data_IF_607109717458
#
_entry.id   IF_607109717458
#
_cell.length_a   1.000
_cell.length_b   1.000
_cell.length_c   1.000
_cell.angle_alpha   90.00
_cell.angle_beta   90.00
_cell.angle_gamma   90.00
#
_symmetry.space_group_name_H-M   'P 1'
#
loop_
_entity.id
_entity.type
_entity.pdbx_description
1 polymer ?
#
# COMPACT_ATOMS: atom_id res chain seq x y z
N UNK A 1 9.15 3.62 -16.36
CA UNK A 1 7.94 3.38 -16.67
C UNK A 1 7.11 4.20 -16.84
N UNK A 2 6.32 4.96 -17.66
CA UNK A 2 5.82 6.34 -17.39
C UNK A 2 4.60 6.41 -16.61
N UNK A 3 4.21 6.83 -15.66
CA UNK A 3 3.50 6.82 -14.56
C UNK A 3 1.74 7.27 -15.24
N UNK A 4 2.29 8.51 -16.17
CA UNK A 4 0.92 8.43 -16.60
C UNK A 4 0.10 7.62 -17.25
N UNK A 5 0.49 7.21 -17.89
CA UNK A 5 0.06 5.89 -18.55
C UNK A 5 -0.34 4.77 -17.92
N UNK A 6 0.34 4.27 -16.70
CA UNK A 6 -0.15 3.49 -15.61
C UNK A 6 -1.45 3.80 -14.97
N UNK A 7 -1.58 5.08 -14.77
CA UNK A 7 -2.57 5.76 -14.10
C UNK A 7 -3.88 5.27 -14.76
N UNK A 8 -3.77 5.73 -16.31
CA UNK A 8 -4.78 5.75 -17.28
C UNK A 8 -5.78 4.44 -17.61
N UNK A 9 -4.59 3.76 -17.73
CA UNK A 9 -5.05 1.93 -17.56
C UNK A 9 -5.35 1.17 -16.57
N UNK A 10 -5.10 1.56 -15.02
CA UNK A 10 -5.60 1.53 -14.08
C UNK A 10 -6.66 1.63 -13.64
N UNK A 11 -7.27 2.85 -13.70
CA UNK A 11 -8.55 3.65 -13.57
C UNK A 11 -9.64 2.49 -14.44
N UNK A 12 -9.75 2.50 -15.76
CA UNK A 12 -10.10 1.73 -16.47
C UNK A 12 -10.83 0.01 -16.21
N UNK A 13 -9.83 -0.38 -14.97
CA UNK A 13 -10.21 -1.48 -14.50
C UNK A 13 -10.96 -1.30 -12.68
N UNK A 14 -10.99 -0.10 -12.34
CA UNK A 14 -11.33 0.18 -11.21
C UNK A 14 -12.98 -0.61 -11.04
N UNK A 15 -13.85 -0.70 -11.56
CA UNK A 15 -15.17 -1.82 -11.31
C UNK A 15 -15.05 -3.07 -11.36
N UNK A 16 -13.93 -3.47 -11.32
CA UNK A 16 -13.56 -4.83 -11.87
C UNK A 16 -12.67 -5.20 -10.43
N UNK A 17 -11.88 -4.62 -9.88
CA UNK A 17 -11.04 -4.64 -8.83
C UNK A 17 -10.96 -5.39 -7.58
N UNK A 18 -12.27 -6.09 -7.78
CA UNK A 18 -13.53 -6.53 -6.67
C UNK A 18 -13.68 -7.96 -7.11
N UNK A 19 -13.12 -8.17 -8.37
CA UNK A 19 -13.98 -9.41 -9.15
C UNK A 19 -12.57 -10.85 -9.04
N UNK A 20 -13.10 -11.79 -9.27
CA UNK A 20 -11.92 -12.82 -9.13
C UNK A 20 -12.41 -13.86 -10.17
N UNK A 21 -11.63 -13.90 -11.57
CA UNK A 21 -12.05 -14.40 -12.85
C UNK A 21 -10.91 -15.47 -12.79
N UNK A 22 -11.13 -16.71 -13.01
CA UNK A 22 -9.54 -17.82 -13.28
C UNK A 22 -9.02 -17.78 -14.40
N UNK A 23 -7.65 -17.56 -14.48
CA UNK A 23 -7.11 -18.67 -12.61
C UNK A 23 -6.87 -17.90 -12.23
N UNK A 24 -6.71 -16.28 -11.64
CA UNK A 24 -6.54 -15.68 -10.87
C UNK A 24 -7.58 -15.34 -9.58
N UNK A 25 -7.83 -16.69 -9.31
CA UNK A 25 -8.81 -16.81 -8.09
C UNK A 25 -8.41 -15.91 -6.71
N UNK A 26 -8.31 -14.62 -6.81
CA UNK A 26 -8.24 -14.02 -5.84
C UNK A 26 -7.81 -12.33 -6.02
N UNK A 27 -9.27 -11.93 -6.15
CA UNK A 27 -9.40 -10.95 -4.14
C UNK A 27 -8.14 -9.90 -3.64
N UNK A 28 -7.05 -10.08 -4.86
CA UNK A 28 -5.86 -9.09 -4.24
C UNK A 28 -6.06 -7.60 -3.94
N UNK A 29 -6.90 -7.07 -4.63
CA UNK A 29 -7.17 -5.79 -5.00
C UNK A 29 -5.89 -5.33 -5.41
N UNK A 30 -4.81 -5.77 -6.51
CA UNK A 30 -3.92 -5.81 -7.10
C UNK A 30 -3.93 -4.63 -7.92
N UNK A 31 -5.02 -4.16 -8.56
CA UNK A 31 -4.82 -3.21 -9.22
C UNK A 31 -5.46 -1.97 -8.36
N UNK A 32 -5.60 -1.80 -7.48
CA UNK A 32 -5.63 -0.61 -6.16
C UNK A 32 -3.86 -0.95 -5.25
N UNK A 33 -3.78 -1.81 -5.16
CA UNK A 33 -2.30 -1.39 -4.98
C UNK A 33 -0.76 -0.73 -5.77
N UNK A 34 -1.14 -1.65 -7.00
CA UNK A 34 -0.27 -0.60 -8.28
C UNK A 34 -0.42 0.62 -8.23
N UNK A 35 -1.92 0.98 -8.32
CA UNK A 35 -2.36 2.51 -8.06
C UNK A 35 -2.21 3.01 -7.28
N UNK A 36 -1.73 2.96 -6.15
CA UNK A 36 -1.37 3.37 -4.90
C UNK A 36 0.04 3.86 -5.21
N UNK A 37 0.86 2.36 -5.38
CA UNK A 37 2.15 2.45 -5.88
C UNK A 37 2.39 3.89 -6.98
N UNK A 38 1.72 3.88 -8.30
CA UNK A 38 2.01 4.62 -9.23
C UNK A 38 1.65 5.97 -8.57
N UNK A 39 0.69 6.16 -7.86
CA UNK A 39 0.34 7.86 -7.22
C UNK A 39 1.43 8.24 -6.31
N UNK A 40 1.83 7.40 -4.96
CA UNK A 40 3.14 7.78 -4.27
C UNK A 40 4.31 8.12 -5.21
N UNK A 41 4.97 7.19 -6.32
CA UNK A 41 5.86 7.86 -6.98
C UNK A 41 5.45 9.36 -7.77
N UNK A 42 4.74 9.14 -7.95
CA UNK A 42 3.90 10.61 -8.70
C UNK A 42 4.08 12.04 -7.78
N UNK A 43 4.68 11.69 -6.25
CA UNK A 43 4.32 12.36 -5.21
C UNK A 43 3.02 12.98 -5.08
N UNK A 44 2.23 11.87 -5.40
CA UNK A 44 0.12 11.79 -4.97
C UNK A 44 -0.36 11.69 -3.73
N UNK A 45 0.46 11.84 -2.43
CA UNK A 45 0.16 11.49 -1.13
C UNK A 45 -1.42 10.95 -1.00
N UNK A 46 -1.69 11.72 -0.81
CA UNK A 46 -3.66 12.16 -0.90
C UNK A 46 -3.90 10.58 -1.84
N UNK A 47 -3.93 10.84 -2.65
CA UNK A 47 -4.76 9.62 -3.83
C UNK A 47 -4.40 8.29 -3.71
N UNK A 48 -2.39 8.16 -2.97
CA UNK A 48 -2.40 7.05 -3.10
C UNK A 48 -2.84 6.62 -1.41
N UNK A 49 -2.97 7.03 -0.63
CA UNK A 49 -3.66 6.63 0.64
C UNK A 49 -4.98 6.18 0.33
N UNK A 50 -5.77 6.64 -0.17
CA UNK A 50 -7.02 6.00 -0.52
C UNK A 50 -6.68 4.81 -0.94
N UNK A 51 -5.77 4.67 -2.14
CA UNK A 51 -5.60 3.38 -2.81
C UNK A 51 -5.09 2.47 -1.70
N UNK A 52 -4.61 2.73 -0.96
CA UNK A 52 -3.92 1.56 0.00
C UNK A 52 -4.95 1.46 0.89
N UNK A 53 -5.63 2.15 1.36
CA UNK A 53 -6.92 2.25 2.85
C UNK A 53 -7.74 0.91 1.91
N UNK A 54 -8.61 1.37 0.85
CA UNK A 54 -9.00 -0.07 0.14
C UNK A 54 -8.14 -1.43 0.68
N UNK A 55 -7.29 -1.78 0.54
CA UNK A 55 -7.16 -3.03 0.83
C UNK A 55 -6.77 -3.46 2.75
N UNK A 56 -6.81 -2.53 3.25
CA UNK A 56 -7.42 -2.22 4.59
C UNK A 56 -8.63 -2.38 5.31
N UNK A 57 -9.72 -1.95 4.18
CA UNK A 57 -10.89 -1.68 4.27
C UNK A 57 -11.54 -3.19 3.57
N UNK A 58 -10.97 -4.12 2.86
CA UNK A 58 -11.75 -5.10 2.29
C UNK A 58 -10.28 -6.27 2.79
N UNK A 59 -9.95 -6.54 4.42
CA UNK A 59 -9.17 -7.44 4.78
C UNK A 59 -9.76 -8.68 4.38
N UNK A 60 -10.95 -9.10 4.04
CA UNK A 60 -11.30 -10.36 4.09
C UNK A 60 -11.83 -10.74 2.01
N UNK A 61 -11.66 -10.06 1.56
CA UNK A 61 -10.95 -9.97 0.31
C UNK A 61 -9.03 -10.48 -0.30
N UNK A 62 -8.66 -9.46 0.73
CA UNK A 62 -7.36 -9.48 0.55
C UNK A 62 -6.64 -10.85 1.47
N UNK A 63 -7.53 -11.40 2.72
CA UNK A 63 -6.92 -12.71 3.16
C UNK A 63 -5.64 -12.90 3.91
N UNK A 64 -5.10 -13.45 3.29
CA UNK A 64 -3.62 -13.83 4.20
C UNK A 64 -2.00 -13.33 3.15
N UNK A 65 -2.49 -12.59 1.89
CA UNK A 65 -1.71 -11.91 1.11
C UNK A 65 -0.70 -10.68 1.24
N UNK A 66 0.32 -11.26 1.19
CA UNK A 66 1.63 -10.34 1.53
C UNK A 66 1.07 -8.64 1.74
N UNK A 67 0.08 -8.23 0.24
CA UNK A 67 -0.32 -7.05 0.03
C UNK A 67 -0.84 -6.33 1.03
N UNK A 68 -1.88 -7.40 1.97
CA UNK A 68 -2.18 -6.54 3.05
C UNK A 68 -1.70 -5.59 4.20
N UNK A 69 -0.48 -6.04 4.21
CA UNK A 69 1.14 -5.84 5.04
C UNK A 69 1.68 -4.78 4.75
N UNK A 70 1.83 -4.83 3.14
CA UNK A 70 2.29 -4.12 1.87
C UNK A 70 1.73 -2.76 2.05
N UNK A 71 0.43 -2.72 2.23
CA UNK A 71 -0.52 -1.32 1.75
C UNK A 71 -0.08 -0.57 3.10
N UNK A 72 0.05 -1.37 4.49
CA UNK A 72 0.15 -0.49 5.55
C UNK A 72 1.33 0.35 5.42
N UNK A 73 2.52 -0.28 4.98
CA UNK A 73 3.79 0.84 4.62
C UNK A 73 3.25 1.44 3.41
N UNK A 74 2.81 1.43 2.61
CA UNK A 74 2.08 2.51 1.42
C UNK A 74 1.41 3.54 1.50
N UNK A 75 0.29 3.18 2.74
CA UNK A 75 -0.35 4.45 3.18
C UNK A 75 0.44 4.75 4.42
N UNK A 76 1.75 4.21 5.18
CA UNK A 76 2.60 4.85 6.04
C UNK A 76 3.00 6.23 5.24
N UNK A 77 3.88 5.55 3.95
CA UNK A 77 4.49 6.52 3.07
C UNK A 77 3.70 7.38 2.41
N UNK A 78 2.48 7.34 2.19
CA UNK A 78 1.60 8.09 1.79
C UNK A 78 0.84 9.43 2.64
N UNK A 79 1.11 9.13 3.69
CA UNK A 79 0.79 10.05 5.05
C UNK A 79 1.78 11.11 5.38
N UNK A 80 3.25 10.14 5.19
CA UNK A 80 4.70 10.94 5.46
C UNK A 80 4.73 12.06 4.27
N UNK A 81 4.68 11.68 3.02
CA UNK A 81 4.57 12.55 2.12
C UNK A 81 3.89 13.81 2.18
N UNK A 82 2.27 13.18 2.85
CA UNK A 82 1.02 14.98 2.69
C UNK A 82 1.62 15.34 4.22
N UNK A 83 2.47 15.13 4.49
CA UNK A 83 3.28 15.74 5.77
C UNK A 83 2.18 15.19 7.38
N UNK A 84 1.45 14.59 7.12
CA UNK A 84 0.83 13.84 8.21
C UNK A 84 1.41 13.04 9.10
N UNK A 85 2.60 13.48 9.42
CA UNK A 85 3.67 12.57 10.34
C UNK A 85 2.87 12.21 11.93
N UNK A 86 2.08 12.36 11.83
CA UNK A 86 1.24 11.78 13.45
C UNK A 86 0.29 10.32 13.06
N UNK A 87 -0.17 10.61 11.90
CA UNK A 87 -0.53 9.45 11.17
C UNK A 87 0.18 8.28 10.28
N UNK A 88 1.32 8.91 10.09
CA UNK A 88 2.20 8.12 9.29
C UNK A 88 2.78 7.55 10.10
N UNK A 89 3.36 7.98 11.25
CA UNK A 89 3.74 6.81 12.52
C UNK A 89 2.91 6.04 13.16
N UNK A 90 1.85 5.86 13.29
CA UNK A 90 1.05 5.22 13.66
C UNK A 90 0.44 3.81 12.59
N UNK A 91 1.11 4.18 11.47
CA UNK A 91 0.58 3.37 10.42
C UNK A 91 2.15 2.47 10.46
N UNK A 92 3.32 2.99 10.47
CA UNK A 92 4.03 2.65 10.55
C UNK A 92 4.40 1.56 11.81
N UNK A 93 3.64 1.85 13.03
CA UNK A 93 3.94 0.73 14.01
C UNK A 93 3.18 -0.34 13.39
N UNK A 94 2.15 0.22 13.46
CA UNK A 94 0.64 -0.82 13.02
C UNK A 94 1.16 -2.21 11.89
N UNK A 95 2.29 -1.45 10.70
CA UNK A 95 2.76 -2.46 10.22
C UNK A 95 3.98 -3.40 10.80
N UNK A 96 4.89 -2.48 11.48
CA UNK A 96 5.84 -3.33 12.61
C UNK A 96 5.55 -4.26 13.34
N UNK A 97 3.81 -3.96 14.11
CA UNK A 97 3.39 -4.57 14.95
C UNK A 97 2.78 -6.41 14.17
N UNK A 98 2.65 -5.81 12.84
CA UNK A 98 2.18 -6.99 11.87
C UNK A 98 3.48 -8.19 11.50
N UNK A 99 4.65 -7.57 11.16
CA UNK A 99 5.22 -8.13 10.87
C UNK A 99 6.92 -8.07 11.61
N UNK A 100 5.84 -8.38 13.01
CA UNK A 100 6.87 -8.60 14.57
C UNK A 100 7.85 -9.87 13.95
N UNK A 101 7.47 -10.69 13.15
CA UNK A 101 7.92 -11.83 13.50
C UNK A 101 8.35 -12.23 11.49
N UNK A 102 8.54 -11.34 10.93
CA UNK A 102 8.93 -11.13 9.71
C UNK A 102 10.73 -11.26 9.70
N UNK A 103 11.30 -12.00 8.64
CA UNK A 103 12.73 -12.22 8.79
C UNK A 103 13.33 -10.20 8.69
N UNK A 104 13.86 -10.18 10.46
CA UNK A 104 14.46 -9.17 10.21
C UNK A 104 15.55 -8.44 9.21
N UNK A 105 16.26 -9.07 8.47
CA UNK A 105 17.17 -9.01 6.97
C UNK A 105 16.46 -8.63 6.12
N UNK A 106 15.01 -8.63 5.68
CA UNK A 106 14.24 -8.67 4.43
C UNK A 106 14.42 -6.68 4.33
N UNK A 107 15.04 -6.75 2.73
CA UNK A 107 15.30 -5.26 2.35
C UNK A 107 14.11 -4.01 3.13
N UNK A 108 12.68 -4.25 3.17
CA UNK A 108 11.80 -3.63 2.74
C UNK A 108 11.05 -3.41 4.40
N UNK A 109 11.74 -3.95 5.32
CA UNK A 109 11.34 -3.94 6.70
C UNK A 109 12.69 -2.97 7.37
N UNK A 110 13.94 -2.86 6.41
CA UNK A 110 14.92 -2.31 7.49
C UNK A 110 14.63 -0.84 6.51
N UNK A 111 14.47 -0.58 5.23
CA UNK A 111 13.29 0.40 4.66
C UNK A 111 12.68 1.19 5.61
N UNK A 112 11.32 0.64 5.84
CA UNK A 112 10.59 1.18 6.93
C UNK A 112 11.11 1.56 7.98
N UNK A 113 11.84 1.20 8.69
CA UNK A 113 12.19 1.23 9.90
C UNK A 113 13.01 2.65 9.99
N UNK A 114 14.14 2.71 8.93
CA UNK A 114 14.97 4.32 8.27
C UNK A 114 13.61 5.16 7.92
N UNK A 115 12.66 5.06 7.55
CA UNK A 115 11.65 6.10 7.28
C UNK A 115 10.81 6.46 8.38
N UNK A 116 10.45 5.28 8.95
CA UNK A 116 9.96 5.92 10.19
C UNK A 116 10.54 6.86 11.36
N UNK A 117 11.85 6.17 11.70
CA UNK A 117 12.70 7.02 12.28
C UNK A 117 12.97 8.60 12.05
N UNK A 118 13.33 8.93 10.33
CA UNK A 118 13.41 10.41 10.13
C UNK A 118 12.36 11.10 10.78
N UNK A 119 11.28 10.58 10.98
CA UNK A 119 9.40 11.47 11.25
C UNK A 119 9.48 12.00 13.16
N UNK A 120 10.70 11.76 13.11
CA UNK A 120 11.13 12.48 14.62
C UNK A 120 11.16 14.16 14.72
#
# INVERSE_FOLDING_TARGET
>A
MNSAQSLLFLEAVAPYELGGPPPTQSGTLYPAYVRGQALLASHNGPAAAVEFQKLLDHRGVVLNFPLGALARLGLARSYALSGDTAKARTVYQDFFALWKDADPDIPILKEAKAEYAKLQ
#
